data_IF_873362591948
#
_entry.id   IF_873362591948
#
_cell.length_a   1.000
_cell.length_b   1.000
_cell.length_c   1.000
_cell.angle_alpha   90.00
_cell.angle_beta   90.00
_cell.angle_gamma   90.00
#
_symmetry.space_group_name_H-M   'P 1'
#
loop_
_entity.id
_entity.type
_entity.pdbx_description
1 polymer ?
#
# COMPACT_ATOMS: atom_id res chain seq x y z
N UNK A 1 6.35 -32.21 28.06
CA UNK A 1 5.47 -31.95 26.92
C UNK A 1 5.97 -32.14 25.57
N UNK A 2 7.05 -33.15 25.77
CA UNK A 2 8.31 -32.94 24.59
C UNK A 2 8.05 -33.81 23.38
N UNK A 3 6.92 -34.36 22.97
CA UNK A 3 6.30 -34.94 21.93
C UNK A 3 5.98 -34.05 21.18
N UNK A 4 5.36 -33.16 21.72
CA UNK A 4 4.37 -31.64 21.25
C UNK A 4 5.62 -30.21 20.53
N UNK A 5 6.40 -30.27 21.31
CA UNK A 5 7.38 -29.14 20.57
C UNK A 5 7.45 -28.95 19.37
N UNK A 6 7.86 -27.94 18.42
CA UNK A 6 7.52 -27.79 17.40
C UNK A 6 6.66 -28.10 16.58
N UNK A 7 5.60 -28.93 16.77
CA UNK A 7 4.18 -28.78 16.48
C UNK A 7 3.31 -27.67 16.21
N UNK A 8 2.62 -27.90 15.58
CA UNK A 8 1.35 -26.58 14.72
C UNK A 8 0.28 -26.61 16.19
N UNK A 9 -0.72 -25.79 16.63
CA UNK A 9 -1.51 -25.94 17.26
C UNK A 9 -2.42 -24.71 16.53
N UNK A 10 -3.94 -25.03 16.24
CA UNK A 10 -4.62 -23.47 15.80
C UNK A 10 -5.47 -23.63 16.94
N UNK A 11 -5.73 -22.12 17.23
CA UNK A 11 -6.47 -21.79 18.21
C UNK A 11 -7.52 -20.69 17.99
N UNK A 12 -8.73 -21.19 18.07
CA UNK A 12 -9.81 -20.05 17.38
C UNK A 12 -10.30 -19.22 18.82
N UNK A 13 -10.53 -18.16 18.47
CA UNK A 13 -11.65 -17.14 19.78
C UNK A 13 -9.81 -16.58 20.76
N UNK A 14 -8.68 -16.92 19.55
CA UNK A 14 -7.88 -16.32 20.41
C UNK A 14 -7.39 -14.85 20.67
N UNK A 15 -8.04 -13.88 20.42
CA UNK A 15 -7.90 -12.42 20.85
C UNK A 15 -8.04 -12.32 22.27
N UNK A 16 -8.73 -13.04 22.76
CA UNK A 16 -9.19 -12.52 24.34
C UNK A 16 -9.53 -13.89 24.96
N UNK A 17 -9.47 -13.90 26.48
CA UNK A 17 -10.00 -15.05 27.47
C UNK A 17 -9.17 -16.05 27.21
N UNK A 18 -9.96 -17.19 27.34
CA UNK A 18 -10.35 -18.53 27.48
C UNK A 18 -8.61 -18.80 25.90
N UNK A 19 -9.43 -18.28 25.16
CA UNK A 19 -8.77 -18.62 23.58
C UNK A 19 -7.18 -18.31 23.28
N UNK A 20 -6.89 -16.76 24.45
CA UNK A 20 -5.70 -16.21 23.95
C UNK A 20 -4.84 -17.01 25.43
N UNK A 21 -5.32 -17.07 26.46
CA UNK A 21 -4.53 -17.91 27.50
C UNK A 21 -3.85 -19.56 27.22
N UNK A 22 -4.81 -19.66 25.98
CA UNK A 22 -4.22 -21.70 25.26
C UNK A 22 -3.52 -21.17 24.94
N UNK A 23 -3.59 -19.90 23.89
CA UNK A 23 -2.76 -19.99 22.89
C UNK A 23 -1.46 -19.29 23.68
N UNK A 24 -1.39 -18.67 24.60
CA UNK A 24 -0.07 -18.62 25.42
C UNK A 24 0.64 -19.94 26.02
N UNK A 25 -0.39 -20.61 26.47
CA UNK A 25 0.31 -21.61 27.48
C UNK A 25 0.92 -22.44 26.14
N UNK A 26 0.36 -22.66 24.54
CA UNK A 26 0.88 -23.91 23.83
C UNK A 26 2.01 -22.93 23.51
N UNK A 27 2.11 -21.64 23.12
CA UNK A 27 3.56 -21.16 22.68
C UNK A 27 4.72 -21.12 23.45
N UNK A 28 4.27 -21.29 25.00
CA UNK A 28 5.32 -21.11 26.12
C UNK A 28 6.04 -22.64 26.05
N UNK A 29 4.95 -23.90 25.75
CA UNK A 29 5.53 -25.20 25.56
C UNK A 29 6.13 -25.50 24.49
N UNK A 30 6.65 -24.46 23.86
CA UNK A 30 7.18 -24.82 22.22
C UNK A 30 6.85 -25.38 21.24
N UNK A 31 5.35 -24.91 20.88
CA UNK A 31 4.51 -25.12 19.92
C UNK A 31 4.48 -23.88 18.84
N UNK A 32 4.39 -24.14 18.06
CA UNK A 32 3.45 -22.88 16.81
C UNK A 32 2.11 -22.80 16.83
N UNK A 33 2.08 -21.69 17.04
CA UNK A 33 0.21 -21.54 17.49
C UNK A 33 -0.56 -20.18 16.10
N UNK A 34 -1.63 -21.24 15.72
CA UNK A 34 -2.13 -20.36 14.48
C UNK A 34 -3.59 -19.38 15.20
N UNK A 35 -3.12 -18.77 15.38
CA UNK A 35 -3.98 -17.69 16.55
C UNK A 35 -5.10 -17.39 15.30
N UNK A 36 -6.37 -17.50 15.68
CA UNK A 36 -7.62 -16.91 14.75
C UNK A 36 -9.13 -16.14 15.46
N UNK A 37 -8.87 -15.05 15.49
CA UNK A 37 -9.97 -14.63 15.65
C UNK A 37 -10.77 -13.14 15.00
N UNK A 38 -11.56 -12.63 14.95
CA UNK A 38 -12.24 -11.27 14.30
C UNK A 38 -11.79 -9.73 14.40
N UNK A 39 -10.86 -10.24 15.97
CA UNK A 39 -10.29 -8.74 16.30
C UNK A 39 -8.83 -8.77 16.06
N UNK A 40 -8.67 -8.59 14.95
CA UNK A 40 -7.17 -8.67 14.63
C UNK A 40 -5.91 -7.74 15.67
N UNK A 41 -6.27 -6.54 16.08
CA UNK A 41 -6.09 -5.74 16.75
C UNK A 41 -5.47 -6.23 18.20
N UNK A 42 -5.86 -7.28 18.42
CA UNK A 42 -5.72 -8.02 20.03
C UNK A 42 -4.91 -9.26 19.73
N UNK A 43 -5.40 -9.80 18.59
CA UNK A 43 -4.01 -10.87 18.12
C UNK A 43 -2.85 -10.27 18.03
N UNK A 44 -2.94 -9.04 17.19
CA UNK A 44 -0.77 -8.53 17.30
C UNK A 44 -1.14 -8.35 17.97
N UNK A 45 -1.18 -7.99 19.29
CA UNK A 45 -1.12 -7.75 20.54
C UNK A 45 -0.36 -8.99 21.40
N UNK A 46 -1.23 -9.93 21.30
CA UNK A 46 -0.94 -11.07 21.73
C UNK A 46 -0.11 -11.34 20.96
N UNK A 47 0.50 -11.63 19.63
CA UNK A 47 1.37 -12.25 18.87
C UNK A 47 2.69 -10.79 19.09
N UNK A 48 2.90 -10.07 19.67
CA UNK A 48 3.47 -9.35 20.17
C UNK A 48 4.41 -9.62 21.34
N UNK A 49 3.81 -10.08 22.13
CA UNK A 49 4.40 -10.68 23.55
C UNK A 49 5.54 -11.75 23.23
N UNK A 50 5.34 -12.13 22.65
CA UNK A 50 6.67 -13.09 22.45
C UNK A 50 7.58 -12.88 20.59
N UNK A 51 7.42 -11.49 20.40
CA UNK A 51 8.21 -11.47 19.15
C UNK A 51 9.31 -10.36 19.94
N UNK A 52 10.64 -10.95 19.86
CA UNK A 52 11.82 -10.03 20.11
C UNK A 52 11.66 -8.82 19.51
N UNK A 53 12.36 -7.98 20.41
CA UNK A 53 12.51 -6.63 19.71
C UNK A 53 14.01 -6.82 18.70
N UNK A 54 13.47 -7.51 17.39
CA UNK A 54 14.70 -6.98 15.94
C UNK A 54 13.88 -6.92 15.02
N UNK A 55 13.26 -5.71 14.90
CA UNK A 55 12.76 -5.83 13.51
C UNK A 55 13.18 -5.63 11.92
N UNK A 56 13.99 -6.33 11.25
CA UNK A 56 14.68 -6.28 10.52
C UNK A 56 14.45 -5.42 9.00
N UNK A 57 14.92 -5.08 8.13
CA UNK A 57 14.54 -3.89 7.27
C UNK A 57 13.86 -4.77 5.76
N UNK A 58 13.72 -6.25 5.58
CA UNK A 58 12.80 -7.05 4.92
C UNK A 58 11.53 -6.86 5.35
N UNK A 59 11.01 -7.11 6.39
CA UNK A 59 9.29 -7.04 6.57
C UNK A 59 8.81 -5.25 5.95
N UNK A 60 9.39 -4.32 6.31
CA UNK A 60 9.47 -2.79 5.93
C UNK A 60 9.16 -3.09 4.17
N UNK A 61 9.85 -3.45 3.50
CA UNK A 61 10.12 -4.04 1.91
C UNK A 61 9.03 -4.34 1.46
N UNK A 62 8.68 -5.99 2.39
CA UNK A 62 7.57 -6.47 1.68
C UNK A 62 6.25 -5.71 2.22
N UNK A 63 6.11 -5.14 3.43
CA UNK A 63 5.05 -4.05 3.41
C UNK A 63 4.55 -2.98 2.11
N UNK A 64 5.70 -2.71 1.90
CA UNK A 64 5.76 -1.03 0.77
C UNK A 64 5.14 -1.80 -0.51
N UNK A 65 5.78 -3.20 -0.60
CA UNK A 65 5.16 -3.94 -2.17
C UNK A 65 4.24 -4.84 -2.12
N UNK A 66 3.64 -5.24 -0.79
CA UNK A 66 2.23 -5.58 -0.66
C UNK A 66 1.52 -4.28 -1.28
N UNK A 67 1.55 -2.94 -0.32
CA UNK A 67 0.79 -1.71 -0.08
C UNK A 67 0.29 -0.93 -1.88
N UNK A 68 1.64 -0.80 -2.50
CA UNK A 68 1.65 0.04 -3.77
C UNK A 68 2.12 -0.76 -5.00
N UNK A 69 1.93 -1.66 -4.70
CA UNK A 69 1.93 -3.05 -5.94
C UNK A 69 0.70 -4.07 -5.79
N UNK A 70 0.93 -4.73 -4.91
CA UNK A 70 0.05 -5.67 -5.18
C UNK A 70 -1.51 -5.31 -4.71
N UNK A 71 -1.47 -4.68 -3.57
CA UNK A 71 -2.79 -4.06 -3.23
C UNK A 71 -3.73 -2.91 -4.44
N UNK A 72 -3.08 -2.42 -4.66
CA UNK A 72 -3.08 -1.05 -6.21
C UNK A 72 -3.30 -2.05 -7.09
N UNK A 73 -2.97 -3.20 -7.39
CA UNK A 73 -3.09 -4.42 -8.49
C UNK A 73 -4.68 -4.76 -8.58
N UNK A 74 -4.63 -5.35 -7.27
CA UNK A 74 -6.08 -5.81 -6.80
C UNK A 74 -6.87 -5.08 -6.90
N UNK A 75 -7.05 -3.71 -6.19
CA UNK A 75 -8.41 -2.84 -6.35
C UNK A 75 -8.14 -2.35 -7.80
N UNK A 76 -7.74 -2.41 -8.72
CA UNK A 76 -7.74 -1.94 -10.15
C UNK A 76 -8.17 -2.93 -10.76
N UNK A 77 -8.07 -4.48 -10.38
CA UNK A 77 -8.66 -5.08 -11.11
C UNK A 77 -10.32 -5.72 -10.90
N UNK A 78 -10.34 -5.49 -9.42
CA UNK A 78 -11.96 -5.08 -9.27
C UNK A 78 -13.16 -4.30 -9.46
N UNK A 79 -12.00 -3.51 -9.39
CA UNK A 79 -13.21 -1.71 -10.00
C UNK A 79 -13.00 -2.03 -11.67
N UNK A 80 -11.93 -2.72 -12.47
CA UNK A 80 -12.24 -2.69 -13.79
C UNK A 80 -13.20 -4.29 -14.04
N UNK A 81 -13.40 -4.94 -13.56
CA UNK A 81 -14.46 -5.83 -13.15
C UNK A 81 -15.85 -5.56 -13.29
N UNK A 82 -16.18 -4.64 -11.60
CA UNK A 82 -17.27 -4.19 -11.46
C UNK A 82 -18.21 -3.08 -12.79
N UNK A 83 -16.91 -2.23 -12.94
CA UNK A 83 -17.32 -1.17 -14.36
C UNK A 83 -17.72 -1.97 -16.08
N UNK A 84 -16.72 -2.91 -15.82
CA UNK A 84 -16.99 -3.97 -17.12
C UNK A 84 -18.63 -4.44 -16.78
N UNK A 85 -18.72 -5.13 -15.82
CA UNK A 85 -20.26 -5.91 -15.38
C UNK A 85 -21.51 -4.96 -15.46
N UNK A 86 -21.32 -3.99 -14.80
CA UNK A 86 -22.14 -2.14 -14.67
C UNK A 86 -22.39 -1.78 -16.66
N UNK A 87 -21.41 -2.05 -16.93
CA UNK A 87 -21.71 -1.75 -18.45
C UNK A 87 -21.00 0.46 -18.12
N UNK A 88 -20.33 0.67 -17.61
CA UNK A 88 -20.49 2.57 -17.16
C UNK A 88 -18.80 2.66 -17.75
N UNK A 89 -18.77 3.84 -18.55
CA UNK A 89 -17.93 4.45 -18.58
C UNK A 89 -17.29 4.62 -17.23
N UNK A 90 -15.51 4.53 -16.92
CA UNK A 90 -14.97 4.46 -16.01
C UNK A 90 -13.38 5.29 -15.88
N UNK A 91 -12.95 6.01 -14.65
CA UNK A 91 -11.94 6.28 -15.02
C UNK A 91 -10.93 6.03 -13.59
N UNK A 92 -10.06 5.15 -13.62
CA UNK A 92 -9.39 4.66 -12.76
C UNK A 92 -7.71 5.42 -12.46
N UNK A 93 -7.24 6.27 -11.37
CA UNK A 93 -6.14 7.12 -11.29
C UNK A 93 -5.50 6.62 -10.28
N UNK A 94 -4.33 6.19 -10.68
CA UNK A 94 -2.93 5.59 -9.89
C UNK A 94 -2.30 7.05 -8.53
N UNK A 95 -2.33 7.19 -7.91
CA UNK A 95 -0.92 7.79 -7.49
C UNK A 95 0.06 7.13 -7.20
N UNK A 96 0.95 7.67 -8.33
CA UNK A 96 2.19 7.14 -8.35
C UNK A 96 3.31 8.72 -7.60
N UNK A 97 4.35 8.98 -8.05
CA UNK A 97 5.91 9.82 -7.66
C UNK A 97 6.35 10.05 -9.02
N UNK A 98 7.28 11.56 -8.65
CA UNK A 98 8.18 11.44 -9.66
C UNK A 98 9.68 10.48 -9.50
N UNK A 99 9.32 9.56 -8.40
CA UNK A 99 10.38 8.32 -8.00
C UNK A 99 10.16 7.71 -8.91
N UNK A 100 8.67 7.24 -9.74
CA UNK A 100 8.17 6.30 -10.62
C UNK A 100 8.94 6.33 -11.85
N UNK A 101 9.53 7.73 -11.82
CA UNK A 101 9.87 7.85 -13.76
C UNK A 101 11.55 8.79 -13.34
N UNK A 102 12.25 8.57 -12.30
CA UNK A 102 13.84 8.91 -11.65
C UNK A 102 14.01 9.05 -10.50
N UNK A 103 15.44 8.47 -10.68
CA UNK A 103 15.54 8.02 -8.57
C UNK A 103 16.98 9.15 -8.63
N UNK A 104 16.50 10.13 -7.68
CA UNK A 104 17.42 11.18 -7.69
C UNK A 104 18.66 10.58 -6.86
N UNK A 105 19.81 11.04 -6.07
CA UNK A 105 20.91 10.63 -5.40
C UNK A 105 20.67 11.03 -4.12
N UNK A 106 18.97 10.32 -3.22
CA UNK A 106 18.74 10.58 -1.83
C UNK A 106 19.04 9.21 -1.41
N UNK A 107 19.87 9.00 -0.18
CA UNK A 107 19.64 7.79 0.49
C UNK A 107 18.55 7.41 1.49
N UNK A 108 18.38 6.37 1.69
CA UNK A 108 17.59 5.98 2.44
C UNK A 108 15.93 5.62 1.96
N UNK A 109 15.95 5.99 0.41
CA UNK A 109 14.15 5.67 -0.61
C UNK A 109 14.01 4.11 -0.34
N UNK A 110 15.17 3.26 -0.42
CA UNK A 110 15.29 1.74 -0.58
C UNK A 110 14.25 1.30 -1.53
N UNK A 111 12.84 0.42 -1.69
CA UNK A 111 12.15 -0.35 -2.64
C UNK A 111 10.98 0.86 -2.73
N UNK A 112 11.20 1.99 -2.34
CA UNK A 112 9.63 2.54 -2.60
C UNK A 112 10.03 3.32 -4.23
N UNK A 113 10.90 3.69 -4.91
CA UNK A 113 11.42 4.16 -5.98
C UNK A 113 11.25 3.11 -7.05
N UNK A 114 11.60 1.90 -6.92
CA UNK A 114 11.54 0.71 -7.30
C UNK A 114 9.52 0.49 -7.51
N UNK A 115 8.93 0.43 -6.45
CA UNK A 115 7.92 -0.05 -6.23
C UNK A 115 6.69 1.17 -6.96
N UNK A 116 7.34 2.56 -7.25
CA UNK A 116 6.75 3.88 -7.94
C UNK A 116 7.14 3.22 -9.66
N UNK A 117 8.08 2.71 -10.27
CA UNK A 117 8.08 2.37 -11.73
C UNK A 117 7.23 1.42 -12.00
N UNK A 118 7.14 -0.29 -10.74
CA UNK A 118 6.29 -0.78 -10.99
C UNK A 118 4.74 -0.07 -11.31
N UNK A 119 4.69 0.60 -10.01
CA UNK A 119 3.17 1.57 -10.53
C UNK A 119 3.07 2.84 -12.13
N UNK A 120 4.02 3.00 -12.60
CA UNK A 120 4.34 3.50 -14.28
C UNK A 120 4.11 2.55 -14.69
N UNK A 121 4.85 1.36 -14.94
CA UNK A 121 4.55 -0.08 -15.64
C UNK A 121 3.10 -0.63 -15.61
N UNK A 122 2.63 -0.38 -14.61
CA UNK A 122 1.27 -1.49 -14.33
C UNK A 122 0.11 -0.08 -15.21
N UNK A 123 0.09 0.92 -14.48
CA UNK A 123 -0.55 1.48 -15.37
C UNK A 123 -0.77 2.09 -16.93
N UNK A 124 0.49 1.69 -17.81
CA UNK A 124 0.41 1.48 -19.08
C UNK A 124 0.21 0.60 -19.70
N UNK A 125 0.43 -0.79 -18.31
CA UNK A 125 0.36 -2.20 -19.10
C UNK A 125 -1.49 -2.36 -19.17
N UNK A 126 -2.47 -1.46 -17.95
CA UNK A 126 -3.74 -1.29 -17.75
C UNK A 126 -4.44 -0.74 -18.61
N UNK A 127 -3.62 0.56 -19.52
CA UNK A 127 -3.95 0.93 -20.88
C UNK A 127 -4.19 0.56 -22.34
N UNK A 128 -3.01 -0.07 -22.19
CA UNK A 128 -3.12 -1.12 -23.50
C UNK A 128 -4.19 -2.17 -23.41
N UNK A 129 -4.51 -2.63 -22.08
CA UNK A 129 -5.36 -3.76 -21.92
C UNK A 129 -6.99 -3.17 -22.04
N UNK A 130 -7.13 -2.55 -21.72
CA UNK A 130 -8.31 -1.76 -21.30
C UNK A 130 -8.69 -1.04 -23.23
N UNK A 131 -7.53 -0.45 -23.79
CA UNK A 131 -7.71 -0.24 -25.38
C UNK A 131 -8.44 -1.34 -26.17
N UNK A 132 -7.91 -2.70 -25.77
CA UNK A 132 -7.61 -3.68 -26.84
C UNK A 132 -8.71 -4.67 -26.32
N UNK A 133 -9.66 -4.40 -25.04
CA UNK A 133 -10.99 -4.86 -24.66
C UNK A 133 -12.01 -3.82 -25.53
N UNK A 134 -11.60 -2.74 -25.74
CA UNK A 134 -12.49 -1.93 -25.87
C UNK A 134 -13.32 -1.56 -24.92
N UNK A 135 -12.76 -1.40 -23.90
CA UNK A 135 -13.71 -0.89 -22.92
C UNK A 135 -13.36 1.01 -22.66
N UNK A 136 -14.90 1.56 -22.29
CA UNK A 136 -14.75 3.21 -22.05
C UNK A 136 -14.50 3.14 -20.59
N UNK A 137 -13.12 2.37 -19.94
CA UNK A 137 -12.52 3.22 -18.77
C UNK A 137 -10.87 3.65 -19.61
N UNK A 138 -10.75 4.88 -18.30
CA UNK A 138 -9.78 5.95 -19.01
C UNK A 138 -8.71 4.97 -17.80
N UNK A 139 -7.27 5.38 -17.83
CA UNK A 139 -6.26 4.97 -16.64
C UNK A 139 -5.42 6.48 -16.50
N UNK A 140 -5.32 6.95 -15.83
CA UNK A 140 -3.76 8.35 -15.23
C UNK A 140 -2.64 7.65 -14.13
N UNK A 141 -2.22 7.97 -14.44
CA UNK A 141 -1.17 7.99 -13.49
C UNK A 141 -0.63 9.04 -13.24
N UNK A 142 -1.16 9.79 -11.80
CA UNK A 142 -0.43 10.75 -11.39
C UNK A 142 0.41 11.39 -10.57
N UNK A 143 1.75 11.86 -10.37
CA UNK A 143 3.16 11.50 -10.03
C UNK A 143 3.67 12.92 -9.50
N UNK A 144 3.01 12.90 -8.41
CA UNK A 144 3.76 14.42 -7.82
C UNK A 144 4.75 13.81 -6.97
N UNK A 145 5.29 15.76 -7.11
CA UNK A 145 7.00 16.08 -6.21
C UNK A 145 6.50 15.45 -4.83
N UNK A 146 7.45 16.08 -4.18
CA UNK A 146 7.42 16.22 -3.16
C UNK A 146 6.13 17.22 -2.17
N UNK A 147 5.17 16.22 -1.52
CA UNK A 147 3.73 16.46 -1.12
C UNK A 147 3.95 16.35 0.75
N UNK A 148 3.39 17.74 1.32
CA UNK A 148 3.71 17.85 2.71
C UNK A 148 2.41 16.87 3.32
N UNK A 149 2.85 15.91 3.71
CA UNK A 149 1.95 14.98 4.19
C UNK A 149 2.96 13.99 5.49
N UNK A 150 2.21 13.31 6.07
CA UNK A 150 2.32 11.74 7.03
C UNK A 150 3.78 11.11 6.66
N UNK A 151 3.65 10.87 5.23
CA UNK A 151 4.11 10.05 4.56
C UNK A 151 6.11 10.92 4.95
N UNK A 152 6.33 12.38 5.29
CA UNK A 152 7.21 13.11 5.14
C UNK A 152 7.90 12.44 6.55
N UNK A 153 9.44 12.46 6.96
CA UNK A 153 9.80 12.01 7.65
C UNK A 153 9.62 13.32 8.72
N UNK A 154 9.68 13.56 9.87
CA UNK A 154 9.64 14.37 11.02
C UNK A 154 10.59 15.75 10.78
N UNK A 155 11.99 14.94 10.52
CA UNK A 155 13.49 15.72 10.22
C UNK A 155 12.86 16.25 8.93
N UNK A 156 12.40 15.89 7.71
CA UNK A 156 12.27 17.23 7.13
C UNK A 156 10.79 17.79 7.11
N UNK A 157 9.82 17.72 7.67
CA UNK A 157 8.92 18.38 8.48
C UNK A 157 9.34 19.56 9.19
N UNK A 158 10.45 19.27 9.90
CA UNK A 158 11.24 20.46 10.68
C UNK A 158 11.50 21.76 9.80
N UNK A 159 11.84 21.33 8.49
CA UNK A 159 12.28 22.25 6.78
C UNK A 159 11.11 22.99 6.50
N UNK A 160 10.12 21.96 6.58
CA UNK A 160 8.35 22.83 6.08
C UNK A 160 8.63 23.90 5.68
N UNK A 161 8.94 25.01 6.66
CA UNK A 161 8.65 26.53 6.02
C UNK A 161 9.37 26.81 5.56
N UNK A 162 10.84 26.54 4.65
CA UNK A 162 11.41 26.98 4.73
C UNK A 162 11.23 26.07 2.97
N UNK A 163 11.09 24.75 3.12
CA UNK A 163 10.34 24.29 1.83
C UNK A 163 9.13 25.05 0.74
N UNK A 164 8.49 25.37 1.58
CA UNK A 164 7.76 26.16 1.01
C UNK A 164 8.05 27.10 0.74
N UNK A 165 8.95 28.02 1.16
CA UNK A 165 10.00 29.51 0.56
C UNK A 165 10.22 29.28 -0.19
N UNK A 166 10.95 27.74 -1.04
CA UNK A 166 11.50 27.65 -2.20
C UNK A 166 10.39 27.28 -2.82
N UNK A 167 9.41 26.94 -2.69
CA UNK A 167 8.64 26.31 -3.75
C UNK A 167 8.95 24.57 -4.27
N UNK A 168 9.27 23.81 -3.01
CA UNK A 168 10.14 22.70 -3.17
C UNK A 168 9.13 21.72 -3.13
N UNK A 169 8.07 21.88 -2.23
CA UNK A 169 6.92 21.20 -1.55
C UNK A 169 5.64 21.50 -1.92
N UNK A 170 4.66 20.41 -2.27
CA UNK A 170 3.22 20.24 -2.51
C UNK A 170 1.96 20.73 -2.20
N UNK A 171 1.02 20.82 -1.67
CA UNK A 171 -0.09 20.80 -0.93
C UNK A 171 -0.94 19.64 -1.35
N UNK A 172 -1.63 19.25 -0.22
CA UNK A 172 -2.06 17.72 -0.78
C UNK A 172 -3.50 18.27 -1.47
N UNK A 173 -4.01 19.82 -1.40
CA UNK A 173 -4.97 20.63 -2.08
C UNK A 173 -4.76 20.44 -3.59
N UNK A 174 -3.48 20.59 -3.62
CA UNK A 174 -2.85 20.89 -5.45
C UNK A 174 -2.92 19.02 -5.78
N UNK A 175 -2.93 18.15 -5.42
CA UNK A 175 -2.64 16.90 -5.69
C UNK A 175 -4.71 16.40 -5.84
N UNK A 176 -5.31 17.23 -5.03
CA UNK A 176 -6.77 17.22 -5.38
C UNK A 176 -7.54 18.34 -6.81
N UNK A 177 -6.58 18.92 -6.95
CA UNK A 177 -6.72 20.00 -7.99
C UNK A 177 -6.40 18.98 -9.31
N UNK A 178 -5.39 18.13 -9.42
CA UNK A 178 -4.96 17.58 -9.89
C UNK A 178 -5.67 16.49 -10.78
N UNK A 179 -6.45 15.71 -9.78
CA UNK A 179 -7.23 14.65 -10.18
C UNK A 179 -8.52 15.21 -10.24
N UNK A 180 -9.24 16.38 -9.93
CA UNK A 180 -10.53 16.90 -10.37
C UNK A 180 -10.14 17.33 -12.10
N UNK A 181 -9.29 18.12 -12.29
CA UNK A 181 -8.31 18.27 -13.74
C UNK A 181 -8.71 17.10 -14.29
N UNK A 182 -8.21 15.86 -13.95
CA UNK A 182 -7.90 14.88 -14.68
C UNK A 182 -9.49 14.27 -14.98
N UNK A 183 -10.38 14.59 -13.85
CA UNK A 183 -11.69 13.92 -14.22
C UNK A 183 -12.64 14.68 -15.45
N UNK A 184 -11.90 15.88 -15.45
CA UNK A 184 -13.33 17.12 -15.79
C UNK A 184 -13.13 16.46 -17.67
N UNK A 185 -11.70 16.18 -17.82
CA UNK A 185 -11.42 15.89 -19.11
C UNK A 185 -12.39 15.31 -19.65
N UNK A 186 -12.85 15.70 -21.38
CA UNK A 186 -13.69 14.96 -21.71
C UNK A 186 -13.60 13.24 -21.89
N UNK A 187 -14.68 12.25 -22.11
CA UNK A 187 -14.59 10.99 -22.23
C UNK A 187 -13.42 10.49 -23.47
N UNK A 188 -12.90 11.18 -24.63
CA UNK A 188 -12.03 10.74 -25.47
C UNK A 188 -11.20 11.84 -25.58
N UNK A 189 -10.40 12.58 -23.72
CA UNK A 189 -9.47 13.34 -23.75
C UNK A 189 -8.61 12.29 -22.70
N UNK A 190 -7.51 12.19 -22.73
CA UNK A 190 -6.34 11.64 -22.08
C UNK A 190 -5.47 12.32 -21.17
N UNK A 191 -5.35 12.92 -20.25
CA UNK A 191 -4.27 12.93 -19.73
C UNK A 191 -3.05 12.00 -19.04
N UNK A 192 -1.76 12.33 -19.26
CA UNK A 192 -0.63 11.39 -19.55
C UNK A 192 0.51 11.88 -18.70
N UNK A 193 1.15 11.43 -17.43
CA UNK A 193 2.25 12.01 -17.20
C UNK A 193 3.62 10.83 -17.34
#
# INVERSE_FOLDING_TARGET
MDRWVDKVAVVTGASSGIGAAIAEKLVENGLHVVALARRKDKLDQLAKKFVDKKDGESELWNKTVQLNVIGLSIATREAVKDMKANNVDGHIIHINSILGHQIPSIPGLNIYPATKYAVTALAETLRLELNSLKLKIKITSLSPGLVDTEFIPPEIRQMRKKLYEENLIIEPENIADGVIYVLSTPSHVRVNN
#
